data_IF_630129945807
#
_entry.id   IF_630129945807
#
_cell.length_a   1.000
_cell.length_b   1.000
_cell.length_c   1.000
_cell.angle_alpha   90.00
_cell.angle_beta   90.00
_cell.angle_gamma   90.00
#
_symmetry.space_group_name_H-M   'P 1'
#
loop_
_entity.id
_entity.type
_entity.pdbx_description
1 polymer ?
#
# COMPACT_ATOMS: atom_id res chain seq x y z
N UNK A 1 18.60 72.10 -28.52
CA UNK A 1 19.72 70.99 -28.20
C UNK A 1 19.57 70.46 -26.99
N UNK A 2 19.28 70.98 -25.94
CA UNK A 2 19.45 70.87 -24.61
C UNK A 2 17.84 70.04 -24.17
N UNK A 3 16.59 70.76 -24.95
CA UNK A 3 15.46 70.72 -24.31
C UNK A 3 15.30 69.25 -25.50
N UNK A 4 15.50 68.72 -26.16
CA UNK A 4 15.29 67.66 -27.36
C UNK A 4 15.59 66.37 -26.62
N UNK A 5 16.80 66.75 -26.19
CA UNK A 5 17.76 65.54 -25.41
C UNK A 5 16.73 65.21 -23.96
N UNK A 6 16.83 66.63 -23.23
CA UNK A 6 15.81 66.29 -22.43
C UNK A 6 14.46 65.23 -22.37
N UNK A 7 13.47 66.31 -22.84
CA UNK A 7 12.49 64.45 -23.87
C UNK A 7 12.67 63.34 -24.49
N UNK A 8 13.95 62.92 -24.69
CA UNK A 8 14.41 61.95 -25.55
C UNK A 8 14.83 61.11 -23.98
N UNK A 9 15.34 61.61 -22.76
CA UNK A 9 15.60 60.97 -21.87
C UNK A 9 14.09 60.46 -20.93
N UNK A 10 13.30 61.58 -21.27
CA UNK A 10 12.08 61.32 -20.25
C UNK A 10 11.78 60.59 -21.25
N UNK A 11 11.49 60.15 -22.62
CA UNK A 11 10.66 59.39 -23.28
C UNK A 11 11.16 57.33 -22.98
N UNK A 12 12.74 57.35 -23.01
CA UNK A 12 13.18 56.33 -22.60
C UNK A 12 13.34 55.49 -20.87
N UNK A 13 13.37 56.90 -20.09
CA UNK A 13 12.76 56.46 -18.64
C UNK A 13 11.26 55.88 -18.51
N UNK A 14 10.13 56.65 -19.32
CA UNK A 14 8.91 56.32 -19.34
C UNK A 14 8.76 54.87 -19.80
N UNK A 15 9.40 54.38 -20.95
CA UNK A 15 9.19 53.03 -21.87
C UNK A 15 9.89 52.41 -20.90
N UNK A 16 11.30 52.77 -20.07
CA UNK A 16 11.68 51.11 -18.97
C UNK A 16 10.67 51.03 -17.79
N UNK A 17 10.26 52.57 -17.43
CA UNK A 17 8.94 52.37 -16.33
C UNK A 17 7.57 51.13 -16.45
N UNK A 18 7.24 51.71 -17.86
CA UNK A 18 5.73 50.85 -18.61
C UNK A 18 6.51 49.28 -18.93
N UNK A 19 7.75 49.03 -19.01
CA UNK A 19 8.20 47.49 -19.54
C UNK A 19 8.42 46.91 -18.31
N UNK A 20 8.70 47.76 -16.97
CA UNK A 20 9.06 47.51 -15.51
C UNK A 20 7.47 46.62 -15.21
N UNK A 21 6.90 47.49 -15.03
CA UNK A 21 5.28 47.45 -14.76
C UNK A 21 4.83 46.34 -14.99
N UNK A 22 5.02 46.14 -16.55
CA UNK A 22 4.18 45.08 -17.66
C UNK A 22 4.96 43.65 -17.27
N UNK A 23 6.33 43.85 -16.92
CA UNK A 23 6.80 42.63 -16.39
C UNK A 23 6.50 42.18 -14.67
N UNK A 24 6.39 42.91 -13.54
CA UNK A 24 5.63 42.97 -12.68
C UNK A 24 3.78 41.79 -12.49
N UNK A 25 3.48 43.06 -12.94
CA UNK A 25 2.14 42.07 -13.73
C UNK A 25 2.25 41.16 -14.23
N UNK A 26 2.95 41.31 -14.95
CA UNK A 26 3.23 39.56 -15.40
C UNK A 26 3.66 38.45 -14.68
N UNK A 27 4.55 38.91 -13.54
CA UNK A 27 5.19 37.77 -12.59
C UNK A 27 3.62 37.40 -11.63
N UNK A 28 2.83 38.95 -11.06
CA UNK A 28 1.67 38.70 -10.59
C UNK A 28 0.89 37.71 -11.15
N UNK A 29 0.75 37.87 -11.92
CA UNK A 29 -0.61 37.16 -12.68
C UNK A 29 0.28 35.65 -12.97
N UNK A 30 1.48 35.17 -12.84
CA UNK A 30 1.92 33.73 -13.06
C UNK A 30 1.67 33.21 -11.09
N UNK A 31 2.14 34.27 -10.22
CA UNK A 31 2.17 33.52 -8.93
C UNK A 31 0.90 33.43 -8.59
N UNK A 32 -0.07 34.26 -9.59
CA UNK A 32 -1.63 34.21 -8.74
C UNK A 32 -1.81 32.83 -9.59
N UNK A 33 -1.64 32.49 -10.83
CA UNK A 33 -2.01 31.17 -11.23
C UNK A 33 -1.17 30.16 -10.67
N UNK A 34 0.13 29.73 -10.50
CA UNK A 34 0.26 29.20 -9.31
C UNK A 34 0.01 28.57 -7.97
N UNK A 35 -0.54 29.68 -7.27
CA UNK A 35 -0.74 29.65 -5.87
C UNK A 35 -2.20 28.81 -5.76
N UNK A 36 -3.13 29.32 -7.48
CA UNK A 36 -4.40 28.68 -7.13
C UNK A 36 -3.88 27.38 -7.45
N UNK A 37 -3.23 26.99 -8.78
CA UNK A 37 -3.12 25.54 -8.59
C UNK A 37 -2.25 25.18 -7.42
N UNK A 38 -1.93 25.33 -6.61
CA UNK A 38 -1.18 24.83 -5.79
C UNK A 38 -2.25 24.69 -4.70
N UNK A 39 -3.30 25.47 -4.39
CA UNK A 39 -3.90 25.51 -3.70
C UNK A 39 -5.07 23.80 -4.12
N UNK A 40 -5.49 24.09 -5.22
CA UNK A 40 -5.99 22.97 -5.84
C UNK A 40 -5.73 21.42 -5.86
N UNK A 41 -4.35 21.62 -5.93
CA UNK A 41 -3.54 20.31 -5.67
C UNK A 41 -3.65 19.90 -4.48
N UNK A 42 -3.25 20.65 -3.28
CA UNK A 42 -3.45 20.49 -1.78
C UNK A 42 -4.94 20.45 -1.01
N UNK A 43 -5.68 20.82 -1.78
CA UNK A 43 -7.54 20.48 -1.36
C UNK A 43 -7.75 19.04 -1.92
N UNK A 44 -7.28 18.77 -2.81
CA UNK A 44 -7.32 17.50 -3.51
C UNK A 44 -6.63 16.36 -2.81
N UNK A 45 -5.22 16.32 -2.65
CA UNK A 45 -4.60 15.54 -2.08
C UNK A 45 -4.83 15.64 -0.53
N UNK A 46 -5.35 16.39 0.22
CA UNK A 46 -5.73 15.94 1.51
C UNK A 46 -7.28 15.19 1.63
N UNK A 47 -8.27 15.72 0.94
CA UNK A 47 -8.97 14.85 0.55
C UNK A 47 -9.06 13.78 0.24
N UNK A 48 -8.18 13.32 -0.53
CA UNK A 48 -8.11 11.79 -0.86
C UNK A 48 -7.45 11.01 0.11
N UNK A 49 -6.42 11.71 1.16
CA UNK A 49 -5.50 11.18 2.44
C UNK A 49 -6.71 11.14 3.44
N UNK A 50 -7.90 11.75 3.53
CA UNK A 50 -9.10 11.57 4.54
C UNK A 50 -9.30 10.28 3.97
N UNK A 51 -9.70 10.12 2.88
CA UNK A 51 -10.27 8.99 2.14
C UNK A 51 -9.70 7.82 1.87
N UNK A 52 -8.05 7.66 2.19
CA UNK A 52 -7.60 6.92 1.76
C UNK A 52 -7.34 6.27 3.28
N UNK A 53 -6.87 7.44 4.36
CA UNK A 53 -7.51 6.52 5.74
C UNK A 53 -8.82 5.99 6.10
N UNK A 54 -9.96 6.43 5.68
CA UNK A 54 -11.35 5.86 6.01
C UNK A 54 -11.14 4.42 5.10
N UNK A 55 -10.95 3.95 4.35
CA UNK A 55 -11.13 2.71 3.52
C UNK A 55 -9.70 1.91 4.33
N UNK A 56 -8.59 2.72 4.51
CA UNK A 56 -7.75 1.51 5.68
C UNK A 56 -8.45 1.55 6.73
N UNK A 57 -8.64 2.36 7.69
CA UNK A 57 -9.29 2.14 8.97
C UNK A 57 -10.16 1.08 8.62
N UNK A 58 -11.77 1.09 7.95
CA UNK A 58 -12.22 0.45 7.32
C UNK A 58 -11.99 -0.99 6.92
N UNK A 59 -10.96 -1.55 6.74
CA UNK A 59 -10.25 -2.87 5.86
C UNK A 59 -9.10 -3.18 7.70
N UNK A 60 -9.11 -2.29 8.40
CA UNK A 60 -8.17 -2.52 9.24
C UNK A 60 -8.53 -2.92 10.55
N UNK A 61 -10.12 -2.73 10.96
CA UNK A 61 -11.39 -3.63 11.36
C UNK A 61 -12.42 -4.26 11.02
N UNK A 62 -11.65 -4.43 9.78
CA UNK A 62 -12.70 -5.87 9.34
C UNK A 62 -11.48 -7.06 9.59
N UNK A 63 -10.22 -6.44 9.38
CA UNK A 63 -9.36 -7.63 9.85
C UNK A 63 -8.82 -7.69 11.10
N UNK A 64 -9.21 -7.19 11.82
CA UNK A 64 -9.39 -7.28 13.08
C UNK A 64 -10.58 -8.32 13.65
N UNK A 65 -11.74 -8.32 13.35
CA UNK A 65 -12.76 -9.30 12.85
C UNK A 65 -11.96 -10.50 12.64
N UNK A 66 -11.56 -10.52 11.82
CA UNK A 66 -11.11 -11.87 10.97
C UNK A 66 -10.53 -12.58 12.07
N UNK A 67 -9.48 -12.21 12.61
CA UNK A 67 -8.33 -12.28 13.63
C UNK A 67 -8.82 -13.17 14.67
N UNK A 68 -10.07 -12.39 15.36
CA UNK A 68 -10.72 -12.83 16.28
C UNK A 68 -11.51 -13.91 15.70
N UNK A 69 -11.94 -14.24 15.12
CA UNK A 69 -12.91 -15.10 14.83
C UNK A 69 -12.15 -16.06 14.47
N UNK A 70 -10.80 -16.03 13.43
CA UNK A 70 -9.72 -17.30 13.01
C UNK A 70 -9.40 -17.93 14.13
N UNK A 71 -9.05 -16.98 15.45
CA UNK A 71 -8.39 -17.21 16.79
C UNK A 71 -9.40 -18.64 17.40
N UNK A 72 -10.71 -17.99 17.53
CA UNK A 72 -11.77 -18.69 18.38
C UNK A 72 -12.01 -19.97 17.39
N UNK A 73 -12.22 -20.09 15.90
CA UNK A 73 -12.53 -21.38 15.54
C UNK A 73 -11.06 -22.56 15.96
N UNK A 74 -9.42 -21.96 15.50
CA UNK A 74 -8.38 -22.52 16.26
C UNK A 74 -9.19 -23.01 17.34
N UNK A 75 -9.39 -22.32 18.51
CA UNK A 75 -9.51 -23.21 19.86
C UNK A 75 -10.55 -24.25 19.71
N UNK A 76 -11.32 -23.68 18.86
CA UNK A 76 -12.63 -24.75 19.07
C UNK A 76 -12.11 -26.17 17.95
N UNK A 77 -11.58 -25.58 16.89
CA UNK A 77 -10.94 -27.02 16.50
C UNK A 77 -10.04 -28.10 17.33
N UNK A 78 -8.96 -27.26 18.35
CA UNK A 78 -7.83 -27.97 19.25
C UNK A 78 -9.16 -28.82 20.12
N UNK A 79 -9.63 -28.46 20.44
CA UNK A 79 -11.05 -28.73 21.62
C UNK A 79 -11.47 -30.24 20.96
N UNK A 80 -11.77 -30.12 19.50
CA UNK A 80 -12.07 -31.08 18.59
C UNK A 80 -11.41 -32.29 18.09
N UNK A 81 -10.23 -31.73 17.84
CA UNK A 81 -9.31 -32.57 17.33
C UNK A 81 -8.16 -33.31 18.42
N UNK A 82 -8.28 -32.89 20.01
CA UNK A 82 -7.94 -33.26 20.82
C UNK A 82 -8.91 -34.64 21.11
N UNK A 83 -10.26 -35.08 20.86
CA UNK A 83 -10.36 -35.88 21.01
C UNK A 83 -10.19 -37.36 20.16
N UNK A 84 -9.90 -36.30 18.89
CA UNK A 84 -9.99 -37.59 17.71
C UNK A 84 -8.39 -38.28 17.72
N UNK A 85 -8.35 -39.42 17.85
CA UNK A 85 -7.14 -40.68 18.23
C UNK A 85 -6.09 -40.53 16.93
N UNK A 86 -6.40 -40.27 15.50
CA UNK A 86 -6.34 -40.40 14.60
C UNK A 86 -5.41 -39.16 14.13
N UNK A 87 -5.54 -38.02 14.79
CA UNK A 87 -4.80 -36.91 13.85
C UNK A 87 -3.33 -36.63 14.22
N UNK A 88 -3.06 -37.33 15.28
CA UNK A 88 -1.42 -37.42 15.59
C UNK A 88 -0.74 -38.04 14.30
N UNK A 89 -1.15 -38.93 13.35
CA UNK A 89 -0.42 -39.84 12.37
C UNK A 89 0.08 -38.34 11.64
N UNK A 90 1.66 -38.55 11.09
CA UNK A 90 2.36 -37.73 10.31
C UNK A 90 1.81 -37.87 8.45
N UNK A 91 1.39 -36.43 7.76
CA UNK A 91 1.14 -36.91 6.60
C UNK A 91 2.12 -37.28 6.03
N UNK A 92 1.62 -38.10 5.05
CA UNK A 92 2.61 -38.56 3.97
C UNK A 92 3.74 -37.86 3.29
N UNK A 93 5.15 -38.61 3.02
CA UNK A 93 6.30 -37.11 2.82
C UNK A 93 6.02 -36.63 1.57
N UNK A 94 5.50 -37.29 0.58
CA UNK A 94 5.08 -37.38 -0.77
C UNK A 94 4.43 -36.07 -1.25
N UNK A 95 3.10 -36.05 -0.08
CA UNK A 95 2.14 -34.97 0.02
C UNK A 95 2.81 -33.85 0.62
N UNK A 96 3.33 -33.92 2.07
CA UNK A 96 3.78 -32.79 2.57
C UNK A 96 4.97 -32.36 1.80
N UNK A 97 5.89 -33.01 0.99
CA UNK A 97 6.73 -32.60 0.14
C UNK A 97 5.98 -31.50 -1.17
N UNK A 98 4.95 -32.32 -1.61
CA UNK A 98 3.75 -31.48 -2.55
C UNK A 98 3.97 -30.39 -2.34
N UNK A 99 3.35 -29.96 -1.38
CA UNK A 99 3.10 -28.76 -0.61
C UNK A 99 3.66 -27.89 -0.42
N UNK A 100 5.04 -28.28 0.15
CA UNK A 100 5.90 -27.36 0.95
C UNK A 100 6.77 -26.76 -0.57
N UNK A 101 6.76 -27.84 -1.87
CA UNK A 101 7.26 -26.88 -3.30
C UNK A 101 6.08 -25.75 -3.85
N UNK A 102 4.79 -26.58 -3.99
CA UNK A 102 4.05 -25.48 -4.05
C UNK A 102 3.97 -24.32 -3.38
N UNK A 103 4.35 -24.23 -1.51
CA UNK A 103 4.73 -22.83 -1.13
C UNK A 103 5.30 -22.04 -1.43
N UNK A 104 6.51 -22.94 -2.08
CA UNK A 104 7.92 -22.25 -2.83
C UNK A 104 7.86 -21.34 -3.86
N UNK A 105 6.61 -22.43 -4.64
CA UNK A 105 6.63 -21.91 -6.56
C UNK A 105 5.81 -20.53 -5.99
N UNK A 106 4.43 -20.71 -5.23
CA UNK A 106 3.99 -19.35 -4.86
C UNK A 106 4.64 -18.01 -4.36
N UNK A 107 5.78 -18.58 -3.59
CA UNK A 107 6.44 -17.21 -3.08
C UNK A 107 7.17 -16.66 -3.78
N UNK A 108 7.48 -17.95 -5.53
CA UNK A 108 8.96 -17.31 -6.28
C UNK A 108 7.28 -16.71 -7.31
N UNK A 109 6.21 -16.82 -7.37
CA UNK A 109 5.85 -15.73 -8.31
C UNK A 109 5.19 -14.86 -7.08
N UNK A 110 4.88 -14.61 -5.90
CA UNK A 110 4.34 -13.30 -5.73
C UNK A 110 5.63 -12.36 -5.09
N UNK A 111 6.95 -12.57 -4.85
CA UNK A 111 8.05 -11.70 -4.17
C UNK A 111 8.73 -11.35 -5.35
N UNK A 112 9.29 -10.49 -6.00
CA UNK A 112 10.15 -10.21 -6.34
C UNK A 112 11.54 -10.70 -6.40
N UNK A 113 12.12 -11.22 -7.19
CA UNK A 113 13.33 -12.19 -6.76
C UNK A 113 14.89 -10.46 -6.42
N UNK A 114 14.04 -9.81 -5.28
CA UNK A 114 15.25 -9.29 -5.19
C UNK A 114 16.67 -9.99 -3.97
N UNK A 115 17.52 -10.42 -4.68
CA UNK A 115 18.58 -10.83 -4.12
C UNK A 115 19.57 -10.05 -3.08
N UNK A 116 19.34 -9.18 -3.29
CA UNK A 116 19.98 -8.19 -2.38
C UNK A 116 19.78 -8.09 -0.55
N UNK A 117 18.36 -8.25 -0.51
CA UNK A 117 18.26 -8.05 1.33
C UNK A 117 17.23 -9.68 1.55
N UNK A 118 17.64 -11.06 0.93
CA UNK A 118 17.38 -12.08 1.32
C UNK A 118 18.12 -12.20 2.80
N UNK A 119 17.00 -12.47 3.48
CA UNK A 119 17.12 -12.44 4.91
C UNK A 119 18.08 -14.03 4.92
N UNK A 120 19.43 -14.06 5.02
CA UNK A 120 20.09 -15.03 5.72
C UNK A 120 19.80 -15.89 6.84
N UNK A 121 19.07 -15.12 7.79
CA UNK A 121 18.81 -15.77 9.40
C UNK A 121 17.36 -16.60 9.12
N UNK A 122 16.56 -16.67 7.98
CA UNK A 122 15.51 -17.92 7.38
C UNK A 122 16.14 -18.61 6.50
N UNK A 123 17.44 -19.00 5.95
CA UNK A 123 18.46 -19.90 5.70
C UNK A 123 18.69 -20.87 6.67
N UNK A 124 17.89 -21.34 8.00
CA UNK A 124 18.05 -22.37 8.80
C UNK A 124 17.50 -23.63 8.31
N UNK A 125 18.27 -24.65 8.65
CA UNK A 125 18.01 -26.00 7.95
C UNK A 125 16.03 -26.11 8.42
N UNK A 126 15.52 -26.24 7.38
CA UNK A 126 13.98 -26.74 8.09
C UNK A 126 14.21 -28.09 9.00
N UNK A 127 14.10 -27.31 9.88
CA UNK A 127 13.90 -29.20 10.95
C UNK A 127 13.12 -30.20 10.43
N UNK A 128 13.41 -31.26 10.40
CA UNK A 128 12.80 -32.65 9.34
C UNK A 128 11.41 -32.88 10.62
N UNK A 129 10.64 -31.85 10.88
CA UNK A 129 9.46 -32.27 11.38
C UNK A 129 8.58 -32.65 10.54
N UNK A 130 8.06 -33.58 10.71
CA UNK A 130 6.64 -33.73 9.41
C UNK A 130 5.22 -33.81 10.56
N UNK A 131 4.71 -32.51 9.51
CA UNK A 131 3.36 -32.12 9.60
C UNK A 131 2.59 -32.91 9.97
N UNK A 132 0.76 -33.03 11.03
CA UNK A 132 0.83 -34.07 11.08
C UNK A 132 -0.73 -33.86 10.94
N UNK A 133 -1.87 -34.57 10.87
CA UNK A 133 -3.10 -34.41 10.21
C UNK A 133 -3.87 -32.83 10.83
N UNK A 134 -2.99 -33.05 11.84
CA UNK A 134 -4.62 -32.22 13.41
C UNK A 134 -3.22 -31.18 13.32
N UNK A 135 -2.03 -31.15 13.17
CA UNK A 135 -1.34 -29.16 12.63
C UNK A 135 -1.95 -29.22 10.89
N UNK A 136 -2.24 -29.80 10.09
CA UNK A 136 -2.98 -29.70 8.67
C UNK A 136 -4.22 -28.57 8.79
N UNK A 137 -4.90 -29.85 9.80
CA UNK A 137 -6.43 -28.90 9.68
C UNK A 137 -6.85 -27.88 10.88
N UNK A 138 -5.37 -27.50 11.53
CA UNK A 138 -5.28 -26.19 12.51
C UNK A 138 -4.75 -25.52 11.55
N UNK A 139 -4.00 -25.17 10.47
CA UNK A 139 -3.70 -24.42 9.58
C UNK A 139 -4.52 -23.62 8.75
N UNK A 140 -5.63 -24.61 8.02
CA UNK A 140 -6.58 -24.31 6.97
C UNK A 140 -7.50 -22.57 7.59
N UNK A 141 -7.53 -22.74 8.68
CA UNK A 141 -8.49 -21.35 9.36
C UNK A 141 -8.21 -20.41 9.17
N UNK A 142 -6.61 -20.17 9.72
CA UNK A 142 -5.45 -19.15 9.41
C UNK A 142 -5.57 -18.86 7.83
N UNK A 143 -4.86 -19.80 6.96
CA UNK A 143 -4.92 -19.15 5.93
C UNK A 143 -5.58 -18.69 5.11
N UNK A 144 -7.03 -19.24 5.47
CA UNK A 144 -8.09 -18.82 5.03
C UNK A 144 -8.39 -16.97 5.24
N UNK A 145 -8.48 -17.03 6.68
CA UNK A 145 -8.08 -15.58 7.30
C UNK A 145 -7.12 -15.01 6.79
N UNK A 146 -6.02 -14.85 6.13
CA UNK A 146 -5.10 -14.55 5.50
C UNK A 146 -5.48 -14.06 4.30
N UNK A 147 -6.17 -14.98 3.17
CA UNK A 147 -6.64 -14.85 1.79
C UNK A 147 -7.60 -13.55 1.90
N UNK A 148 -8.54 -14.03 3.34
CA UNK A 148 -9.58 -12.66 3.54
C UNK A 148 -8.88 -11.03 3.47
N UNK A 149 -8.10 -11.35 4.45
CA UNK A 149 -7.36 -9.78 4.83
C UNK A 149 -6.56 -9.36 3.58
N UNK A 150 -6.29 -10.56 2.76
CA UNK A 150 -5.57 -10.36 1.59
C UNK A 150 -6.37 -9.09 0.70
N UNK A 151 -7.83 -10.18 0.93
CA UNK A 151 -9.04 -9.60 -0.26
C UNK A 151 -9.65 -8.15 0.16
N UNK A 152 -9.85 -7.76 1.26
CA UNK A 152 -9.91 -6.89 2.27
C UNK A 152 -9.11 -5.75 1.53
N UNK A 153 -7.60 -5.93 1.60
CA UNK A 153 -7.24 -4.67 0.92
C UNK A 153 -7.03 -4.92 -0.28
N UNK A 154 -7.18 -5.54 -1.16
CA UNK A 154 -7.52 -5.73 -2.89
C UNK A 154 -8.57 -4.50 -2.87
N UNK A 155 -9.61 -5.13 -2.25
CA UNK A 155 -10.73 -4.56 -2.55
C UNK A 155 -10.61 -2.87 -2.06
N UNK A 156 -10.19 -2.58 -0.86
CA UNK A 156 -9.73 -0.91 -0.18
C UNK A 156 -9.50 -0.03 -1.65
N UNK A 157 -8.04 -1.12 -2.51
CA UNK A 157 -7.38 -0.28 -3.17
C UNK A 157 -7.94 -0.29 -4.46
N UNK A 158 -8.95 -1.58 -4.64
CA UNK A 158 -9.96 -0.98 -6.24
C UNK A 158 -10.66 -0.06 -6.07
N UNK A 159 -11.80 0.44 -4.79
CA UNK A 159 -12.73 1.15 -4.41
C UNK A 159 -11.73 2.81 -4.54
N UNK A 160 -10.12 3.03 -3.70
CA UNK A 160 -9.58 4.05 -4.19
C UNK A 160 -9.13 4.64 -5.65
N UNK A 161 -9.05 3.27 -6.70
CA UNK A 161 -8.62 3.40 -7.51
C UNK A 161 -10.10 3.52 -8.56
N UNK A 162 -10.93 3.42 -8.55
CA UNK A 162 -11.90 3.83 -9.31
C UNK A 162 -12.13 5.01 -8.61
N UNK A 163 -12.37 5.90 -7.43
CA UNK A 163 -12.59 7.41 -7.46
C UNK A 163 -12.04 8.09 -7.56
N UNK A 164 -10.40 7.71 -7.87
CA UNK A 164 -9.72 8.60 -8.96
C UNK A 164 -9.55 9.06 -10.23
N UNK A 165 -10.99 8.06 -11.06
CA UNK A 165 -11.12 8.18 -12.42
C UNK A 165 -12.48 9.54 -12.36
#
# INVERSE_FOLDING_TARGET
MALVVAIAVLCVLLARSNAALATSESDNRVLRSDNALQSTVITTQAFNFNRFNQVAENASRLNSLIDAGTEKTVIEYREILRREKTCDLPVPADIAGGLLEYAYRLRASAMHADSGNADATSDGAVAANSITYCQAVLWIKPLLGAIEKGNNKLEGIREMQQERK
#
